data_IF_605111804192
#
_entry.id   IF_605111804192
#
_cell.length_a   1.000
_cell.length_b   1.000
_cell.length_c   1.000
_cell.angle_alpha   90.00
_cell.angle_beta   90.00
_cell.angle_gamma   90.00
#
_symmetry.space_group_name_H-M   'P 1'
#
loop_
_entity.id
_entity.type
_entity.pdbx_description
1 polymer ?
#
# COMPACT_ATOMS: atom_id res chain seq x y z
N UNK A 1 -12.00 12.07 18.55
CA UNK A 1 -11.17 12.55 17.80
C UNK A 1 -9.86 11.62 18.00
N UNK A 2 -9.41 10.13 17.27
CA UNK A 2 -8.40 9.38 17.75
C UNK A 2 -7.30 10.03 17.05
N UNK A 3 -6.30 10.70 17.76
CA UNK A 3 -5.26 11.23 17.51
C UNK A 3 -4.12 9.40 17.08
N UNK A 4 -4.23 9.35 16.10
CA UNK A 4 -3.14 7.59 15.42
C UNK A 4 -1.69 8.10 16.34
N UNK A 5 -1.67 8.15 17.44
CA UNK A 5 0.01 7.82 17.46
C UNK A 5 0.62 6.70 16.46
N UNK A 6 1.42 6.70 15.94
CA UNK A 6 2.13 5.64 15.80
C UNK A 6 2.49 4.65 16.67
N UNK A 7 1.40 3.58 16.69
CA UNK A 7 2.18 2.80 18.17
C UNK A 7 3.03 2.71 18.46
N UNK A 8 3.08 2.70 20.07
CA UNK A 8 4.18 3.18 20.67
C UNK A 8 5.29 2.08 20.48
N UNK A 9 6.05 2.17 21.37
CA UNK A 9 7.28 0.98 21.12
C UNK A 9 6.73 -0.84 20.95
N UNK A 10 7.43 -1.69 20.08
CA UNK A 10 7.02 -2.84 19.66
C UNK A 10 5.77 -2.86 18.85
N UNK A 11 5.52 -1.80 17.88
CA UNK A 11 4.16 -2.04 16.67
C UNK A 11 5.27 -2.86 15.51
N UNK A 12 4.41 -3.17 15.14
CA UNK A 12 4.94 -3.87 13.57
C UNK A 12 4.71 -2.81 12.50
N UNK A 13 5.82 -2.55 11.38
CA UNK A 13 5.54 -1.92 10.33
C UNK A 13 6.16 -1.90 9.31
N UNK A 14 4.97 -1.81 8.08
CA UNK A 14 5.84 -1.71 6.67
C UNK A 14 6.69 -0.22 6.30
N UNK A 15 7.46 -0.62 5.97
CA UNK A 15 8.58 0.62 5.48
C UNK A 15 8.82 0.34 3.97
N UNK A 16 9.08 1.63 3.30
CA UNK A 16 9.69 1.63 1.69
C UNK A 16 11.21 0.92 1.82
N UNK A 17 10.96 -0.49 0.97
CA UNK A 17 12.28 -1.43 1.05
C UNK A 17 13.30 -0.46 0.66
N UNK A 18 14.17 0.85 0.46
CA UNK A 18 14.97 1.70 -0.26
C UNK A 18 14.95 3.28 0.60
N UNK A 19 14.48 2.77 2.18
CA UNK A 19 14.26 4.10 3.01
C UNK A 19 14.87 3.76 3.93
N UNK A 20 15.73 5.03 4.68
CA UNK A 20 16.52 4.96 6.12
C UNK A 20 18.34 4.88 6.06
N UNK A 21 18.44 5.03 7.68
CA UNK A 21 19.79 4.78 7.29
C UNK A 21 20.09 3.85 8.53
N UNK A 22 21.47 3.01 8.15
CA UNK A 22 21.67 2.08 9.30
C UNK A 22 22.34 2.70 9.85
N UNK A 23 22.27 2.34 10.92
CA UNK A 23 23.08 3.15 12.46
C UNK A 23 23.99 1.56 13.59
N UNK A 24 25.16 1.87 13.61
CA UNK A 24 25.62 0.54 14.91
C UNK A 24 25.44 1.52 15.71
N UNK A 25 24.47 1.31 16.79
CA UNK A 25 24.66 1.45 18.38
C UNK A 25 24.23 0.29 19.20
N UNK A 26 25.68 0.78 19.96
CA UNK A 26 26.07 -0.77 21.42
C UNK A 26 26.72 -1.73 20.64
N UNK A 27 26.59 -2.43 19.29
CA UNK A 27 26.77 -3.07 18.91
C UNK A 27 25.50 -4.27 18.06
N UNK A 28 24.26 -2.98 17.87
CA UNK A 28 23.39 -3.55 17.59
C UNK A 28 22.90 -2.81 16.42
N UNK A 29 22.74 -3.54 14.89
CA UNK A 29 22.44 -2.32 13.44
C UNK A 29 21.13 -2.22 13.87
N UNK A 30 20.57 -0.64 14.08
CA UNK A 30 19.20 0.08 13.69
C UNK A 30 19.42 0.01 12.68
N UNK A 31 18.06 0.86 12.28
CA UNK A 31 17.38 1.28 10.98
C UNK A 31 16.67 2.56 11.46
N UNK A 32 17.31 3.97 11.28
CA UNK A 32 16.28 4.92 11.70
C UNK A 32 15.53 5.33 10.13
N UNK A 33 14.37 5.34 10.28
CA UNK A 33 13.35 5.90 9.06
C UNK A 33 12.97 7.59 9.65
N UNK A 34 12.28 8.30 8.77
CA UNK A 34 11.58 9.46 8.22
C UNK A 34 9.90 8.86 8.72
N UNK A 35 9.34 9.29 8.89
CA UNK A 35 7.93 9.29 9.52
C UNK A 35 7.04 8.96 7.90
N UNK A 36 7.64 9.40 6.93
CA UNK A 36 7.04 9.40 5.71
C UNK A 36 7.58 8.00 4.99
N UNK A 37 8.89 7.42 5.25
CA UNK A 37 8.80 5.92 4.18
C UNK A 37 8.55 5.15 5.14
N UNK A 38 7.58 5.24 6.23
CA UNK A 38 6.76 4.23 7.14
C UNK A 38 5.32 3.97 6.08
N UNK A 39 5.14 3.15 5.54
CA UNK A 39 4.34 2.49 4.74
C UNK A 39 2.58 2.64 5.43
N UNK A 40 2.88 1.77 6.83
CA UNK A 40 1.64 1.20 7.25
C UNK A 40 2.44 0.38 8.95
N UNK A 41 1.14 0.60 9.08
CA UNK A 41 1.34 -0.12 10.93
C UNK A 41 0.69 -1.76 10.62
N UNK A 42 1.10 -2.91 11.02
CA UNK A 42 0.42 -4.10 10.75
C UNK A 42 -0.14 -4.79 12.02
N UNK A 43 -1.35 -4.98 11.96
CA UNK A 43 -2.23 -5.47 13.14
C UNK A 43 -1.85 -7.11 13.40
N UNK A 44 -1.94 -7.42 12.11
CA UNK A 44 -1.26 -9.20 12.24
C UNK A 44 -0.10 -9.21 11.46
N UNK A 45 0.28 -10.42 11.06
CA UNK A 45 1.45 -10.83 10.37
C UNK A 45 1.13 -10.92 8.93
N UNK A 46 0.03 -10.43 8.58
CA UNK A 46 -0.48 -10.40 7.29
C UNK A 46 -0.92 -9.12 6.54
N UNK A 47 -0.39 -9.04 5.09
CA UNK A 47 -0.35 -7.61 4.94
C UNK A 47 -1.66 -7.36 4.39
N UNK A 48 -2.73 -8.09 4.37
CA UNK A 48 -3.85 -7.66 4.05
C UNK A 48 -4.79 -6.66 5.27
N UNK A 49 -4.27 -6.61 6.72
CA UNK A 49 -4.53 -6.24 7.70
C UNK A 49 -3.50 -5.18 8.22
N UNK A 50 -2.98 -4.14 6.71
CA UNK A 50 -2.16 -3.25 6.65
C UNK A 50 -3.04 -1.86 6.96
N UNK A 51 -2.63 -1.27 7.52
CA UNK A 51 -3.02 -0.03 8.15
C UNK A 51 -2.28 0.88 7.75
N UNK A 52 -2.57 1.85 6.25
CA UNK A 52 -1.38 2.78 5.59
C UNK A 52 -1.32 3.50 6.20
N UNK A 53 -0.54 4.28 6.32
CA UNK A 53 0.06 5.94 6.61
C UNK A 53 -0.39 7.00 5.68
N UNK A 54 -0.67 8.13 6.44
CA UNK A 54 -0.17 9.14 5.38
C UNK A 54 -1.51 9.15 4.96
N UNK A 55 -1.50 9.49 3.50
CA UNK A 55 -1.84 9.57 1.78
C UNK A 55 -1.79 8.12 1.16
N UNK A 56 -1.84 7.43 1.92
CA UNK A 56 -1.43 5.69 1.33
C UNK A 56 -2.82 5.08 1.08
N UNK A 57 -2.68 4.41 0.50
CA UNK A 57 -3.71 3.45 -0.15
C UNK A 57 -3.11 1.81 0.21
N UNK A 58 -3.92 1.15 0.64
CA UNK A 58 -3.54 -0.30 0.08
C UNK A 58 -4.81 -0.67 -1.12
N UNK A 59 -4.51 -1.72 -1.77
CA UNK A 59 -5.36 -1.90 -3.17
C UNK A 59 -5.01 -3.36 -2.97
N UNK A 60 -5.80 -4.29 -3.40
CA UNK A 60 -5.75 -5.51 -4.03
C UNK A 60 -5.65 -5.44 -5.37
N UNK A 61 -4.52 -6.40 -6.45
CA UNK A 61 -4.25 -6.34 -7.83
C UNK A 61 -5.08 -7.51 -7.93
N UNK A 62 -6.09 -6.76 -8.97
CA UNK A 62 -7.20 -7.62 -9.61
C UNK A 62 -5.64 -9.09 -10.43
N UNK A 63 -6.63 -10.19 -10.76
CA UNK A 63 -5.33 -10.95 -11.90
C UNK A 63 -5.79 -10.36 -13.73
N UNK A 64 -4.91 -9.88 -14.43
CA UNK A 64 -5.57 -10.00 -15.69
C UNK A 64 -6.21 -11.08 -16.69
N UNK A 65 -7.03 -11.12 -17.05
CA UNK A 65 -7.84 -12.55 -17.49
C UNK A 65 -7.27 -13.04 -18.44
N UNK A 66 -7.06 -14.47 -18.29
CA UNK A 66 -6.40 -15.16 -18.77
C UNK A 66 -6.92 -15.55 -20.13
N UNK A 67 -8.33 -15.69 -20.51
CA UNK A 67 -9.20 -16.19 -21.75
C UNK A 67 -9.74 -14.64 -21.96
N UNK A 68 -9.51 -14.79 -23.29
CA UNK A 68 -10.50 -13.60 -24.09
C UNK A 68 -12.21 -14.35 -24.31
N UNK A 69 -13.03 -13.51 -24.21
CA UNK A 69 -14.57 -14.03 -24.78
C UNK A 69 -14.80 -15.00 -25.63
N UNK A 70 -13.39 -15.16 -26.86
CA UNK A 70 -13.47 -15.95 -27.71
C UNK A 70 -12.47 -17.63 -27.47
N UNK A 71 -12.50 -17.68 -26.33
CA UNK A 71 -11.86 -18.81 -25.78
C UNK A 71 -10.22 -19.63 -26.10
N UNK A 72 -9.49 -18.18 -26.80
CA UNK A 72 -8.28 -18.49 -27.21
C UNK A 72 -7.13 -18.02 -26.05
N UNK A 73 -6.52 -18.98 -25.63
CA UNK A 73 -5.95 -18.90 -24.39
C UNK A 73 -3.96 -17.82 -25.26
N UNK A 74 -4.42 -16.63 -24.67
CA UNK A 74 -3.37 -16.24 -25.08
C UNK A 74 -2.02 -16.98 -24.40
N UNK A 75 -1.25 -17.43 -25.34
CA UNK A 75 0.31 -18.03 -25.21
C UNK A 75 1.38 -16.92 -24.33
N UNK A 76 1.87 -17.61 -23.25
CA UNK A 76 2.84 -16.63 -22.50
C UNK A 76 3.79 -15.66 -23.17
N UNK A 77 2.90 -14.40 -23.69
CA UNK A 77 3.81 -13.09 -23.09
C UNK A 77 3.65 -12.82 -21.95
N UNK A 78 4.61 -12.79 -20.98
CA UNK A 78 4.67 -12.07 -19.54
C UNK A 78 3.45 -10.98 -19.42
N UNK A 79 2.49 -11.66 -19.10
CA UNK A 79 1.29 -10.48 -18.98
C UNK A 79 1.36 -9.42 -17.88
N UNK A 80 2.01 -8.33 -17.88
CA UNK A 80 1.79 -7.13 -17.52
C UNK A 80 0.95 -7.22 -16.71
N UNK A 81 1.36 -7.23 -14.89
CA UNK A 81 0.47 -6.92 -14.29
C UNK A 81 -0.61 -6.07 -14.19
N UNK A 82 -2.03 -6.03 -14.19
CA UNK A 82 -2.93 -4.87 -14.81
C UNK A 82 -2.93 -3.77 -13.55
N UNK A 83 -2.65 -2.49 -13.70
CA UNK A 83 -2.67 -1.21 -13.12
C UNK A 83 -4.06 -1.15 -12.71
N UNK A 84 -5.34 -2.03 -12.72
CA UNK A 84 -6.13 -1.68 -11.64
C UNK A 84 -6.41 -2.83 -10.26
N UNK A 85 -7.07 -2.42 -9.31
CA UNK A 85 -7.12 -2.96 -7.99
C UNK A 85 -8.05 -2.91 -7.79
N UNK A 86 -9.46 -3.51 -6.30
CA UNK A 86 -9.55 -3.16 -5.61
C UNK A 86 -9.02 -2.78 -3.87
N UNK A 87 -9.77 -1.29 -3.64
CA UNK A 87 -8.86 -0.87 -2.77
C UNK A 87 -9.38 -1.62 -1.10
N UNK A 88 -8.62 -2.12 -0.70
CA UNK A 88 -8.66 -2.92 0.95
C UNK A 88 -8.44 -1.62 1.89
N UNK A 89 -7.75 -0.79 2.13
CA UNK A 89 -7.69 0.19 2.91
C UNK A 89 -7.11 1.57 2.67
N UNK A 90 -7.07 2.59 3.27
CA UNK A 90 -6.89 3.77 3.11
C UNK A 90 -5.94 4.30 4.34
N UNK A 91 -5.51 5.39 4.14
CA UNK A 91 -4.47 6.24 4.93
C UNK A 91 -5.79 6.89 5.45
N UNK A 92 -5.03 7.73 6.79
CA UNK A 92 -6.03 8.76 7.49
C UNK A 92 -6.14 10.20 7.04
N UNK A 93 -5.23 10.19 5.87
CA UNK A 93 -4.58 11.39 4.98
C UNK A 93 -3.45 12.39 5.50
N UNK A 94 -3.48 13.21 4.78
CA UNK A 94 -2.30 14.71 5.16
C UNK A 94 -3.12 15.24 6.13
N UNK A 95 -2.04 15.57 6.95
CA UNK A 95 -2.08 16.40 8.05
C UNK A 95 -2.09 17.37 7.72
N UNK A 96 -2.96 18.66 7.53
CA UNK A 96 -2.27 20.72 7.35
C UNK A 96 -1.59 21.06 8.85
N UNK A 97 -1.57 21.91 8.35
CA UNK A 97 -0.48 23.11 9.22
C UNK A 97 -1.51 23.22 10.28
N UNK A 98 -2.58 22.93 10.34
CA UNK A 98 -3.57 23.41 11.44
C UNK A 98 -3.46 22.00 12.09
N UNK A 99 -3.50 20.77 11.94
CA UNK A 99 -3.42 19.87 12.38
C UNK A 99 -4.85 18.73 12.09
N UNK A 100 -5.69 19.13 11.27
CA UNK A 100 -6.84 18.83 10.50
C UNK A 100 -6.17 17.62 9.63
N UNK A 101 -7.43 16.69 9.31
CA UNK A 101 -6.86 15.46 8.33
C UNK A 101 -7.47 15.76 6.71
N UNK A 102 -7.04 15.96 5.85
CA UNK A 102 -7.46 15.75 4.28
C UNK A 102 -7.99 14.43 3.90
N UNK A 103 -9.24 14.23 4.35
CA UNK A 103 -9.14 12.75 3.50
C UNK A 103 -9.26 12.21 2.21
N UNK A 104 -8.90 11.31 1.71
CA UNK A 104 -8.66 10.27 0.33
C UNK A 104 -9.72 10.52 -0.37
N UNK A 105 -9.58 10.86 -1.54
CA UNK A 105 -10.70 10.66 -2.62
C UNK A 105 -11.31 9.32 -2.82
N UNK A 106 -10.30 8.06 -2.17
CA UNK A 106 -11.25 6.77 -2.90
C UNK A 106 -11.32 6.12 -1.17
N UNK A 107 -11.85 5.30 -1.42
CA UNK A 107 -12.76 4.68 -0.12
C UNK A 107 -11.97 2.97 -0.79
N UNK A 108 -12.10 2.22 0.76
CA UNK A 108 -12.04 0.61 0.46
C UNK A 108 -13.68 0.20 -0.27
N UNK A 109 -13.11 -0.79 -0.92
CA UNK A 109 -14.09 -1.47 -1.99
C UNK A 109 -13.85 -0.78 -3.43
N UNK A 110 -13.47 0.34 -3.24
CA UNK A 110 -13.41 0.76 -4.68
C UNK A 110 -12.63 0.18 -5.65
N UNK A 111 -13.06 0.04 -7.00
CA UNK A 111 -11.86 -0.51 -8.04
C UNK A 111 -11.08 0.66 -8.60
N UNK A 112 -10.59 0.64 -8.92
CA UNK A 112 -8.83 1.66 -8.90
C UNK A 112 -8.22 1.64 -10.20
N UNK A 113 -8.20 2.66 -11.10
CA UNK A 113 -6.76 2.22 -11.93
C UNK A 113 -5.85 3.24 -11.49
N UNK A 114 -4.65 2.97 -11.41
CA UNK A 114 -3.05 3.20 -10.72
C UNK A 114 -2.29 3.33 -11.32
N UNK A 115 -1.28 4.08 -11.41
CA UNK A 115 0.33 4.43 -12.10
C UNK A 115 0.84 2.96 -12.01
N UNK A 116 1.39 2.43 -13.05
CA UNK A 116 2.00 1.18 -13.04
C UNK A 116 3.33 0.38 -12.17
N UNK A 117 4.14 1.93 -12.01
CA UNK A 117 5.89 1.53 -11.65
C UNK A 117 5.26 2.76 -10.12
N UNK A 118 3.88 2.90 -9.50
CA UNK A 118 4.40 3.65 -8.43
C UNK A 118 4.11 2.58 -7.28
N UNK A 119 4.63 3.20 -6.13
CA UNK A 119 4.39 1.75 -4.77
C UNK A 119 5.05 1.25 -4.48
N UNK A 120 4.60 0.13 -3.60
CA UNK A 120 5.01 -1.06 -3.03
C UNK A 120 4.70 -2.17 -3.31
N UNK A 121 4.87 -3.07 -4.25
CA UNK A 121 4.52 -4.97 -3.95
C UNK A 121 4.30 -5.34 -2.86
N UNK A 122 3.29 -6.27 -2.21
CA UNK A 122 3.28 -7.33 -1.53
C UNK A 122 2.53 -8.45 -1.92
N UNK A 123 3.03 -10.08 -1.39
CA UNK A 123 2.59 -11.03 -1.58
C UNK A 123 1.81 -11.30 -0.16
N UNK A 124 0.27 -11.08 -0.28
CA UNK A 124 -0.62 -12.01 1.27
C UNK A 124 -0.39 -13.24 1.16
N UNK A 125 -0.66 -13.42 2.42
CA UNK A 125 -0.76 -15.22 3.07
C UNK A 125 -1.86 -15.70 2.21
N UNK A 126 -2.74 -15.29 2.15
CA UNK A 126 -3.99 -15.45 1.69
C UNK A 126 -3.68 -15.80 -0.26
N UNK A 127 -2.91 -15.37 -0.51
CA UNK A 127 -2.33 -15.83 -1.73
C UNK A 127 -2.41 -15.05 -3.01
N UNK A 128 -2.73 -13.67 -2.67
CA UNK A 128 -3.66 -12.59 -2.91
C UNK A 128 -2.36 -11.42 -3.54
N UNK A 129 -1.97 -10.45 -3.94
CA UNK A 129 -1.15 -9.82 -4.96
C UNK A 129 -1.20 -8.61 -3.60
N UNK A 130 -0.64 -7.53 -3.50
CA UNK A 130 -1.56 -5.61 -2.78
C UNK A 130 0.04 -5.17 -3.06
N UNK A 131 -0.72 -3.74 -3.54
CA UNK A 131 0.12 -2.76 -3.52
C UNK A 131 0.06 -1.68 -2.66
N UNK A 132 1.03 -1.15 -2.27
CA UNK A 132 0.77 0.37 -1.31
C UNK A 132 1.50 1.68 -2.20
N UNK A 133 0.65 2.29 -2.39
CA UNK A 133 0.96 3.52 -2.99
C UNK A 133 0.04 4.70 -2.35
N UNK A 134 0.63 6.21 -2.91
CA UNK A 134 0.17 7.32 -2.66
C UNK A 134 -1.24 7.35 -3.25
N UNK A 135 -2.33 8.13 -2.87
CA UNK A 135 -3.48 8.64 -3.19
C UNK A 135 -3.21 9.51 -4.85
N UNK A 136 -2.00 9.65 -4.70
CA UNK A 136 -1.82 10.62 -5.92
C UNK A 136 -1.70 9.95 -7.11
N UNK A 137 -0.94 8.52 -6.72
CA UNK A 137 -1.00 7.62 -7.69
C UNK A 137 -2.33 6.82 -8.26
N UNK A 138 -3.18 7.24 -7.62
CA UNK A 138 -4.73 6.88 -8.23
C UNK A 138 -4.65 7.48 -9.02
N UNK A 139 -4.95 7.09 -10.52
CA UNK A 139 -5.65 8.02 -11.84
C UNK A 139 -7.46 7.99 -11.66
N UNK A 140 -7.75 6.92 -11.67
CA UNK A 140 -9.15 6.98 -11.64
C UNK A 140 -9.95 5.68 -10.90
N UNK A 141 -11.27 6.40 -10.41
CA UNK A 141 -11.87 5.25 -9.57
C UNK A 141 -12.98 4.47 -10.67
N UNK A 142 -13.12 3.33 -10.43
CA UNK A 142 -13.93 2.74 -11.86
C UNK A 142 -15.17 1.71 -11.37
N UNK A 143 -15.60 2.27 -11.80
CA UNK A 143 -17.58 1.83 -11.78
C UNK A 143 -18.37 0.65 -12.24
#
# INVERSE_FOLDING_TARGET
>A
MLKQSLKGPGAQVVYSKYAGTEVDFNGEKHLILKDDDIVGILETDDIKDLKPLNDRVLIQIEKAEEKTAGGLFLTQATKEKPSFGTVVAVGPGVVDEEGNRKPLPVASGNTVLYSKYAGNDFKGKDGYEYITLRSSDVIAILS
#
